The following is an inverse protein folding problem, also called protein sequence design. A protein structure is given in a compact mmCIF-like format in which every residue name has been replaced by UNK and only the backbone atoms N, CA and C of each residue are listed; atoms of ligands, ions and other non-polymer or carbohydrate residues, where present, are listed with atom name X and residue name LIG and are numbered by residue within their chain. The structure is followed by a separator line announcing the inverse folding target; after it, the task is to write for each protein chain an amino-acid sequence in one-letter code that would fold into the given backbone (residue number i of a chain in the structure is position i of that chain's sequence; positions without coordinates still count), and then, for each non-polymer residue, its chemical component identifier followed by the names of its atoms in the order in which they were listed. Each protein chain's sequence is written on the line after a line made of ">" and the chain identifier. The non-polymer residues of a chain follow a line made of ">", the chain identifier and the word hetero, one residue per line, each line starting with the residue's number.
data_IF_543475391682
#
_entry.id   IF_543475391682
#
_cell.length_a   1.000
_cell.length_b   1.000
_cell.length_c   1.000
_cell.angle_alpha   90.00
_cell.angle_beta   90.00
_cell.angle_gamma   90.00
#
_symmetry.space_group_name_H-M   'P 1'
#
loop_
_entity.id
_entity.type
_entity.pdbx_description
1 polymer ?
#
# COMPACT_ATOMS: atom_id res chain seq x y z
N UNK A 1 19.59 -14.07 -40.28
CA UNK A 1 18.37 -14.27 -39.48
C UNK A 1 19.03 -14.34 -38.01
N UNK A 2 20.32 -14.71 -37.52
CA UNK A 2 20.39 -15.42 -36.52
C UNK A 2 20.90 -14.34 -34.92
N UNK A 3 21.22 -13.09 -35.80
CA UNK A 3 21.74 -11.72 -34.71
C UNK A 3 20.10 -11.36 -33.95
N UNK A 4 19.09 -11.21 -34.91
CA UNK A 4 17.63 -10.71 -34.79
C UNK A 4 17.16 -11.57 -33.51
N UNK A 5 16.97 -12.86 -33.48
CA UNK A 5 16.87 -14.09 -32.36
C UNK A 5 17.48 -13.98 -31.06
N UNK A 6 18.65 -13.35 -31.38
CA UNK A 6 20.05 -13.43 -29.88
C UNK A 6 19.45 -12.16 -29.24
N UNK A 7 19.23 -11.09 -30.26
CA UNK A 7 19.45 -9.76 -29.60
C UNK A 7 17.55 -9.27 -28.93
N UNK A 8 16.73 -10.63 -29.44
CA UNK A 8 15.66 -10.57 -28.39
C UNK A 8 15.50 -11.56 -27.43
N UNK A 9 15.98 -12.34 -27.40
CA UNK A 9 16.51 -13.53 -26.16
C UNK A 9 17.21 -12.71 -25.10
N UNK A 10 18.49 -11.35 -25.47
CA UNK A 10 19.14 -11.21 -24.42
C UNK A 10 18.25 -9.87 -24.38
N UNK A 11 17.71 -8.97 -24.79
CA UNK A 11 16.68 -8.03 -24.49
C UNK A 11 15.50 -8.26 -23.89
N UNK A 12 14.78 -9.41 -23.90
CA UNK A 12 13.85 -10.08 -23.14
C UNK A 12 14.05 -10.51 -22.16
N UNK A 13 15.41 -11.13 -21.59
CA UNK A 13 16.11 -11.57 -20.74
C UNK A 13 16.53 -10.37 -19.73
N UNK A 14 17.18 -9.40 -20.71
CA UNK A 14 17.30 -7.99 -20.07
C UNK A 14 16.11 -7.45 -19.41
N UNK A 15 14.98 -7.44 -20.21
CA UNK A 15 13.82 -6.41 -19.56
C UNK A 15 13.48 -7.39 -18.48
N UNK A 16 13.55 -8.96 -18.49
CA UNK A 16 12.85 -9.60 -17.00
C UNK A 16 13.66 -9.77 -16.20
N UNK A 17 14.61 -9.51 -15.98
CA UNK A 17 16.02 -9.45 -15.05
C UNK A 17 16.75 -8.22 -14.75
N UNK A 18 16.25 -7.20 -15.05
CA UNK A 18 16.82 -5.76 -15.29
C UNK A 18 16.00 -4.34 -14.36
N UNK A 19 15.77 -3.44 -15.08
CA UNK A 19 14.85 -2.49 -14.04
C UNK A 19 13.37 -2.82 -14.23
N UNK A 20 13.23 -3.00 -15.40
CA UNK A 20 11.42 -3.11 -15.61
C UNK A 20 10.80 -4.37 -14.83
N UNK A 21 11.80 -5.39 -14.57
CA UNK A 21 11.27 -6.20 -13.43
C UNK A 21 11.28 -5.98 -12.06
N UNK A 22 12.65 -5.32 -11.44
CA UNK A 22 12.19 -4.69 -10.36
C UNK A 22 11.24 -3.69 -10.13
N UNK A 23 11.34 -3.15 -11.19
CA UNK A 23 9.69 -2.14 -11.23
C UNK A 23 8.61 -2.65 -10.92
N UNK A 24 8.29 -3.75 -11.83
CA UNK A 24 6.83 -5.02 -11.55
C UNK A 24 7.22 -5.24 -9.68
N UNK A 25 8.35 -5.87 -9.68
CA UNK A 25 8.13 -6.35 -8.80
C UNK A 25 7.79 -5.42 -7.24
N UNK A 26 8.46 -4.27 -7.78
CA UNK A 26 7.61 -3.18 -6.61
C UNK A 26 6.58 -2.45 -6.85
N UNK A 27 5.79 -3.07 -8.03
CA UNK A 27 4.19 -2.66 -8.05
C UNK A 27 3.61 -3.65 -7.10
N UNK A 28 4.32 -4.55 -7.68
CA UNK A 28 4.02 -5.98 -6.50
C UNK A 28 3.62 -6.36 -5.08
N UNK A 29 4.71 -5.49 -4.83
CA UNK A 29 4.86 -6.06 -3.24
C UNK A 29 4.43 -4.20 -2.78
N UNK A 30 3.87 -3.03 -3.57
CA UNK A 30 3.13 -1.96 -2.79
C UNK A 30 1.56 -2.53 -3.06
N UNK A 31 1.51 -3.48 -3.82
CA UNK A 31 -0.17 -4.40 -3.58
C UNK A 31 -0.33 -4.82 -2.42
N UNK A 32 0.46 -5.55 -2.10
CA UNK A 32 0.82 -6.78 -1.27
C UNK A 32 0.83 -5.75 0.25
N UNK A 33 1.84 -4.51 0.43
CA UNK A 33 1.73 -4.37 1.65
C UNK A 33 0.19 -3.59 1.80
N UNK A 34 -0.07 -2.29 0.23
CA UNK A 34 -1.28 -1.35 0.88
C UNK A 34 -2.31 -2.80 1.31
N UNK A 35 -2.33 -3.86 0.87
CA UNK A 35 -3.63 -4.89 1.13
C UNK A 35 -3.34 -5.31 2.74
N UNK A 36 -2.21 -6.10 2.92
CA UNK A 36 -1.25 -6.50 4.26
C UNK A 36 -2.12 -5.02 5.43
N UNK A 37 -1.47 -3.58 5.08
CA UNK A 37 -1.81 -2.69 5.96
C UNK A 37 -3.20 -2.58 6.24
N UNK A 38 -4.17 -2.59 5.03
CA UNK A 38 -5.85 -2.27 5.32
C UNK A 38 -6.32 -3.37 5.71
N UNK A 39 -6.32 -4.40 5.45
CA UNK A 39 -6.51 -6.15 6.17
C UNK A 39 -6.38 -5.86 7.42
N UNK A 40 -5.11 -5.34 7.73
CA UNK A 40 -4.37 -5.59 8.99
C UNK A 40 -5.41 -4.68 9.89
N UNK A 41 -5.22 -3.19 10.10
CA UNK A 41 -6.22 -2.74 10.98
C UNK A 41 -7.82 -3.05 10.82
N UNK A 42 -8.45 -3.62 9.51
CA UNK A 42 -9.41 -4.15 9.75
C UNK A 42 -10.07 -5.33 10.59
N UNK A 43 -8.94 -6.13 10.54
CA UNK A 43 -8.54 -7.38 12.21
C UNK A 43 -8.64 -6.75 13.12
N UNK A 44 -7.49 -6.04 13.57
CA UNK A 44 -7.47 -5.20 14.61
C UNK A 44 -8.52 -4.72 15.64
N UNK A 45 -9.26 -4.12 15.05
CA UNK A 45 -10.49 -4.02 15.33
C UNK A 45 -11.66 -4.48 14.98
N UNK A 46 -11.68 -5.74 15.05
CA UNK A 46 -12.83 -6.31 14.61
C UNK A 46 -12.47 -7.41 15.67
N UNK A 47 -11.27 -7.77 16.34
CA UNK A 47 -10.71 -8.60 17.37
C UNK A 47 -11.10 -8.01 18.59
N UNK A 48 -10.49 -6.78 18.52
CA UNK A 48 -9.74 -6.07 19.79
C UNK A 48 -11.29 -5.22 20.51
N UNK A 49 -11.99 -5.38 21.84
CA UNK A 49 -12.69 -4.35 22.39
C UNK A 49 -11.96 -2.86 22.15
N UNK A 50 -12.92 -1.98 22.09
CA UNK A 50 -12.85 -0.51 21.76
C UNK A 50 -11.84 0.39 22.71
N UNK A 51 -11.66 -0.33 24.08
CA UNK A 51 -10.99 0.48 25.14
C UNK A 51 -9.36 -0.11 24.79
N UNK A 52 -9.42 -0.92 24.25
CA UNK A 52 -8.09 -1.87 23.59
C UNK A 52 -7.18 -1.57 22.30
N UNK A 53 -8.10 -1.35 21.45
CA UNK A 53 -7.51 -1.01 20.19
C UNK A 53 -6.92 0.17 19.85
N UNK A 54 -7.28 1.09 20.57
CA UNK A 54 -5.93 2.26 20.91
C UNK A 54 -4.51 1.61 21.03
N UNK A 55 -4.25 0.73 22.03
CA UNK A 55 -3.37 -0.30 22.27
C UNK A 55 -2.61 -0.71 21.61
N UNK A 56 -3.42 -1.54 20.45
CA UNK A 56 -2.74 -2.38 19.91
C UNK A 56 -2.73 -2.05 17.96
N UNK A 57 -3.07 -0.76 18.07
CA UNK A 57 -3.05 0.18 16.94
C UNK A 57 -1.52 0.37 17.41
N UNK A 58 -1.65 0.87 18.47
CA UNK A 58 -0.27 2.17 18.65
C UNK A 58 1.01 1.18 18.40
N UNK A 59 0.85 -0.20 19.16
CA UNK A 59 1.77 -0.86 19.27
C UNK A 59 2.58 -1.77 17.45
N UNK A 60 1.00 -1.95 17.01
CA UNK A 60 1.34 -2.28 15.68
C UNK A 60 2.30 -0.77 14.82
N UNK A 61 2.13 0.41 15.31
CA UNK A 61 2.55 1.96 14.89
C UNK A 61 4.20 1.61 15.47
N UNK A 62 4.61 1.31 16.34
CA UNK A 62 5.83 1.67 17.23
C UNK A 62 6.58 0.10 16.12
N UNK A 63 6.31 -1.01 16.05
CA UNK A 63 7.32 -1.36 15.28
C UNK A 63 7.63 -1.34 14.10
N UNK A 64 6.45 -0.10 13.09
CA UNK A 64 6.53 0.44 12.03
C UNK A 64 7.42 1.14 12.02
N UNK A 65 7.86 2.54 12.84
CA UNK A 65 8.71 3.01 13.12
C UNK A 65 9.72 2.48 14.09
N UNK A 66 10.07 1.54 14.45
CA UNK A 66 11.38 1.31 14.43
C UNK A 66 11.85 0.74 13.39
N UNK A 67 11.58 -0.26 12.57
CA UNK A 67 11.83 -0.24 11.38
C UNK A 67 11.71 0.34 10.24
N UNK A 68 11.17 1.66 10.58
CA UNK A 68 11.67 2.69 9.26
C UNK A 68 12.99 3.01 9.78
N UNK A 69 13.31 2.62 10.84
CA UNK A 69 14.35 4.05 11.66
C UNK A 69 15.77 2.95 11.29
N UNK A 70 15.50 1.88 11.35
CA UNK A 70 16.29 0.40 11.25
C UNK A 70 16.81 0.04 9.95
N UNK A 71 15.41 0.30 9.61
CA UNK A 71 16.06 0.04 8.23
C UNK A 71 17.36 1.05 7.21
N UNK A 72 17.17 1.90 6.91
CA UNK A 72 18.57 2.42 6.50
C UNK A 72 20.32 2.06 7.03
N UNK A 73 19.90 1.90 8.09
CA UNK A 73 21.25 1.28 9.29
C UNK A 73 21.14 -0.02 8.56
N UNK A 74 20.28 -0.92 8.62
CA UNK A 74 20.41 -2.48 8.43
C UNK A 74 20.95 -2.42 6.97
N UNK A 75 20.46 -1.68 6.54
CA UNK A 75 20.86 -1.70 4.93
C UNK A 75 21.85 -1.10 4.00
N UNK A 76 22.32 0.10 5.15
CA UNK A 76 23.41 0.33 4.67
C UNK A 76 24.86 -0.35 5.30
N UNK A 77 24.39 -1.31 6.58
CA UNK A 77 25.81 -2.66 6.66
C UNK A 77 25.35 -3.52 5.48
N UNK A 78 24.40 -4.03 5.22
CA UNK A 78 24.18 -4.79 4.50
C UNK A 78 25.11 -4.57 3.29
N UNK A 79 25.26 -3.22 2.31
CA UNK A 79 26.28 -2.37 1.24
C UNK A 79 27.19 -2.66 1.87
N UNK A 80 27.93 -2.31 3.14
CA UNK A 80 29.48 -2.60 3.51
C UNK A 80 29.56 -4.19 3.09
N UNK A 81 29.07 -5.19 2.98
CA UNK A 81 29.88 -6.26 2.70
C UNK A 81 28.73 -7.43 2.11
N UNK A 82 28.09 -6.84 1.55
CA UNK A 82 26.92 -7.31 0.32
C UNK A 82 26.92 -7.18 -0.65
N UNK A 83 26.40 -7.51 -1.98
CA UNK A 83 26.22 -6.83 -3.12
C UNK A 83 24.77 -6.20 -2.89
N UNK A 84 23.46 -5.34 -3.13
CA UNK A 84 22.73 -4.46 -3.35
C UNK A 84 21.32 -5.24 -3.39
N UNK A 85 21.79 -6.24 -4.45
CA UNK A 85 20.96 -7.46 -4.42
C UNK A 85 20.14 -8.53 -3.17
N UNK A 86 20.92 -8.74 -2.01
CA UNK A 86 21.10 -9.55 -0.30
C UNK A 86 20.00 -8.20 0.22
N UNK A 87 19.11 -7.25 -0.39
CA UNK A 87 18.35 -6.29 0.51
C UNK A 87 17.14 -7.10 0.04
N UNK A 88 17.03 -7.36 -1.53
CA UNK A 88 15.91 -8.06 -1.72
C UNK A 88 15.95 -9.66 -0.90
N UNK A 89 16.76 -10.25 -0.74
CA UNK A 89 16.89 -11.46 -0.42
C UNK A 89 16.26 -11.64 1.35
N UNK A 90 16.73 -10.61 2.06
CA UNK A 90 16.09 -10.55 3.42
C UNK A 90 14.90 -10.81 3.48
N UNK A 91 14.04 -9.72 2.56
CA UNK A 91 13.01 -10.01 2.86
C UNK A 91 11.94 -11.05 2.69
N UNK A 92 12.59 -12.04 1.82
CA UNK A 92 11.49 -13.59 1.87
C UNK A 92 11.97 -14.28 3.05
N UNK A 93 12.60 -14.28 3.61
CA UNK A 93 12.40 -15.25 5.00
C UNK A 93 11.41 -14.47 5.80
N UNK A 94 11.54 -13.15 6.14
CA UNK A 94 10.71 -12.66 6.99
C UNK A 94 9.52 -12.54 6.54
N UNK A 95 9.10 -12.36 4.79
CA UNK A 95 7.42 -12.62 4.65
C UNK A 95 7.34 -14.24 4.52
N UNK A 96 7.98 -15.62 4.39
CA UNK A 96 7.73 -16.21 4.93
C UNK A 96 7.11 -16.87 6.40
N UNK A 97 7.95 -16.44 7.36
CA UNK A 97 7.75 -16.27 8.35
C UNK A 97 6.11 -15.55 9.31
N UNK A 98 5.99 -14.19 8.16
CA UNK A 98 4.63 -13.60 8.38
C UNK A 98 3.96 -14.50 7.62
N UNK A 99 3.66 -15.12 6.99
CA UNK A 99 2.74 -15.65 6.16
C UNK A 99 2.62 -17.23 7.04
N UNK A 100 3.39 -17.76 7.85
CA UNK A 100 3.41 -19.33 8.64
C UNK A 100 2.60 -18.87 10.00
N UNK A 101 2.55 -17.43 10.29
CA UNK A 101 2.31 -16.67 11.80
C UNK A 101 1.05 -16.11 11.76
N UNK A 102 0.66 -15.68 10.52
CA UNK A 102 -0.54 -15.36 10.06
C UNK A 102 -1.39 -16.07 9.77
N UNK A 103 -1.02 -17.31 9.16
CA UNK A 103 -1.91 -18.71 9.11
C UNK A 103 -2.40 -19.33 10.56
N UNK A 104 -1.55 -19.32 11.44
CA UNK A 104 -1.32 -19.65 12.94
C UNK A 104 -2.05 -18.75 13.69
N UNK A 105 -1.98 -17.80 13.65
CA UNK A 105 -2.58 -16.42 14.71
C UNK A 105 -3.50 -15.98 14.20
N UNK A 106 -4.19 -16.42 13.03
CA UNK A 106 -5.25 -15.08 12.71
C UNK A 106 -6.75 -16.62 12.98
N UNK A 107 -7.56 -16.16 13.27
CA UNK A 107 -8.78 -16.83 13.34
C UNK A 107 -9.15 -17.53 12.11
N UNK A 108 -9.48 -18.45 11.46
CA UNK A 108 -10.35 -18.96 10.98
C UNK A 108 -11.74 -18.67 10.20
N UNK A 109 -11.74 -17.48 9.21
CA UNK A 109 -12.62 -16.68 8.84
C UNK A 109 -13.70 -17.83 8.69
N UNK A 110 -14.92 -17.44 9.43
CA UNK A 110 -16.68 -18.33 9.41
C UNK A 110 -17.68 -17.70 8.56
N UNK A 111 -16.96 -16.69 8.06
CA UNK A 111 -17.81 -15.11 7.58
C UNK A 111 -17.52 -15.01 6.42
N UNK A 112 -18.32 -16.06 5.57
CA UNK A 112 -18.33 -15.51 3.91
C UNK A 112 -19.37 -14.16 3.57
N UNK A 113 -18.34 -12.97 3.47
CA UNK A 113 -19.23 -11.97 3.14
C UNK A 113 -19.64 -11.80 1.48
N UNK A 114 -20.63 -11.61 1.30
CA UNK A 114 -21.06 -11.41 -0.38
C UNK A 114 -20.08 -10.34 -0.56
N UNK A 115 -19.53 -10.81 -2.05
CA UNK A 115 -18.99 -9.28 -2.85
C UNK A 115 -19.88 -8.03 -3.11
N UNK A 116 -21.11 -8.44 -3.26
CA UNK A 116 -22.59 -7.54 -3.31
C UNK A 116 -22.28 -6.56 -1.93
N UNK A 117 -21.36 -6.58 -1.11
CA UNK A 117 -21.54 -5.81 -0.03
C UNK A 117 -20.38 -4.40 -0.19
N UNK A 118 -19.39 -5.05 -0.88
CA UNK A 118 -18.20 -4.14 -1.52
C UNK A 118 -18.49 -2.69 -2.07
N UNK A 119 -18.16 -1.66 -1.26
CA UNK A 119 -18.43 -0.73 -1.90
C UNK A 119 -17.33 0.38 -2.83
N UNK A 120 -17.29 -0.77 -3.90
CA UNK A 120 -16.56 -0.41 -5.19
C UNK A 120 -16.75 1.20 -5.48
N UNK A 121 -18.11 1.88 -5.22
CA UNK A 121 -18.10 3.60 -5.74
C UNK A 121 -17.61 4.71 -4.54
N UNK A 122 -17.36 4.19 -3.47
CA UNK A 122 -17.04 5.13 -2.78
C UNK A 122 -15.28 4.51 -2.44
N UNK A 123 -14.92 3.36 -2.64
CA UNK A 123 -13.81 3.11 -2.44
C UNK A 123 -12.48 3.42 -3.60
N UNK A 124 -13.40 3.99 -5.04
CA UNK A 124 -12.60 4.46 -6.27
C UNK A 124 -12.71 5.96 -5.76
N UNK A 125 -13.50 6.58 -5.69
CA UNK A 125 -13.77 7.90 -5.36
C UNK A 125 -12.52 7.88 -3.96
N UNK A 126 -12.61 7.61 -3.14
CA UNK A 126 -11.65 7.89 -2.22
C UNK A 126 -10.50 7.56 -2.52
N UNK A 127 -9.92 6.56 -3.24
CA UNK A 127 -8.71 6.56 -4.19
C UNK A 127 -8.38 7.51 -5.06
N UNK A 128 -9.43 7.95 -5.50
CA UNK A 128 -8.74 9.42 -6.22
C UNK A 128 -8.48 10.71 -5.16
N UNK A 129 -9.56 10.88 -4.64
CA UNK A 129 -9.33 11.55 -3.67
C UNK A 129 -7.06 12.07 -3.03
N UNK A 130 -7.23 10.57 -2.32
CA UNK A 130 -5.84 10.28 -2.04
C UNK A 130 -4.99 10.82 -2.91
N UNK A 131 -4.92 9.40 -4.04
CA UNK A 131 -3.93 10.02 -5.19
C UNK A 131 -3.93 11.34 -5.53
N UNK A 132 -5.06 12.35 -5.72
CA UNK A 132 -4.86 13.83 -6.45
C UNK A 132 -3.86 14.40 -5.41
N UNK A 133 -4.80 14.74 -3.85
CA UNK A 133 -4.15 15.44 -2.64
C UNK A 133 -2.82 14.86 -2.29
N UNK A 134 -2.19 13.61 -2.32
CA UNK A 134 -0.88 13.33 -2.48
C UNK A 134 0.02 13.48 -3.29
N UNK A 135 -0.83 13.59 -4.87
CA UNK A 135 0.59 14.18 -6.08
C UNK A 135 0.59 15.31 -5.74
N UNK A 136 -0.55 16.64 -5.13
CA UNK A 136 -0.40 17.78 -5.40
C UNK A 136 0.41 18.06 -4.13
N UNK A 137 0.81 17.66 -3.27
CA UNK A 137 1.41 17.88 -2.21
C UNK A 137 3.10 17.57 -2.48
N UNK A 138 2.95 15.87 -2.57
CA UNK A 138 4.54 15.54 -2.85
C UNK A 138 5.02 16.30 -4.28
N UNK A 139 4.55 16.79 -5.12
CA UNK A 139 5.11 17.53 -6.39
C UNK A 139 4.89 19.40 -5.85
N UNK A 140 4.25 19.46 -5.06
CA UNK A 140 4.00 20.94 -4.01
C UNK A 140 5.59 21.52 -4.47
N UNK A 141 6.33 20.31 -3.48
CA UNK A 141 8.07 20.64 -3.07
C UNK A 141 8.61 21.44 -4.34
N UNK A 142 8.37 20.25 -5.19
CA UNK A 142 9.37 20.09 -6.73
C UNK A 142 9.62 21.33 -7.81
N UNK A 143 7.61 21.32 -8.07
CA UNK A 143 7.23 22.15 -8.94
C UNK A 143 7.07 23.63 -8.69
N UNK A 144 6.76 23.85 -7.13
CA UNK A 144 6.41 25.04 -6.59
C UNK A 144 4.51 25.08 -6.27
N UNK A 145 3.87 25.68 -4.89
CA UNK A 145 2.93 25.41 -4.34
C UNK A 145 2.21 26.46 -5.71
N UNK A 146 2.70 27.56 -6.36
CA UNK A 146 2.02 28.22 -7.41
C UNK A 146 1.52 27.77 -8.55
N UNK A 147 2.40 27.07 -8.65
CA UNK A 147 1.94 25.47 -10.27
C UNK A 147 0.32 25.32 -10.50
N UNK A 148 -0.26 26.27 -11.34
CA UNK A 148 -1.32 25.40 -12.19
C UNK A 148 -2.23 24.55 -11.63
N UNK A 149 -1.27 23.50 -12.16
CA UNK A 149 -1.23 21.94 -12.04
C UNK A 149 -1.52 21.55 -10.68
N UNK A 150 -0.34 22.16 -9.71
CA UNK A 150 -1.01 21.36 -8.20
C UNK A 150 -2.53 21.86 -7.63
N UNK A 151 -2.40 23.32 -8.04
CA UNK A 151 -3.63 24.37 -7.38
C UNK A 151 -4.96 23.54 -8.36
N UNK A 152 -5.06 22.89 -9.36
CA UNK A 152 -6.06 22.31 -10.07
C UNK A 152 -6.13 21.03 -9.07
N UNK A 153 -4.96 20.04 -9.38
CA UNK A 153 -5.09 18.80 -8.32
C UNK A 153 -5.52 18.53 -7.06
N UNK A 154 -5.30 19.70 -6.11
CA UNK A 154 -5.25 19.85 -4.95
C UNK A 154 -7.25 20.09 -5.05
N UNK A 155 -7.96 21.32 -5.75
CA UNK A 155 -9.08 21.83 -5.63
C UNK A 155 -9.93 20.51 -5.69
N UNK A 156 -9.37 19.58 -7.31
CA UNK A 156 -10.09 18.54 -7.81
C UNK A 156 -10.19 17.70 -6.37
N UNK A 157 -8.97 17.26 -6.01
CA UNK A 157 -8.81 16.14 -4.64
C UNK A 157 -9.94 16.95 -3.57
N UNK A 158 -10.10 18.27 -3.23
CA UNK A 158 -11.47 18.57 -2.46
C UNK A 158 -12.42 18.34 -2.69
N UNK A 159 -12.88 18.69 -4.01
CA UNK A 159 -14.03 18.78 -4.59
C UNK A 159 -14.84 17.56 -4.28
N UNK A 160 -13.88 16.62 -4.61
CA UNK A 160 -13.93 14.78 -5.12
C UNK A 160 -13.91 14.23 -3.25
N UNK A 161 -13.61 15.02 -2.43
CA UNK A 161 -13.33 14.33 -1.04
C UNK A 161 -14.67 15.30 -0.34
N UNK A 162 -15.38 16.41 -0.99
CA UNK A 162 -16.69 16.75 -0.49
C UNK A 162 -17.93 15.88 -0.97
N UNK A 163 -17.51 15.18 -2.41
CA UNK A 163 -18.55 14.62 -2.87
C UNK A 163 -18.47 13.36 -1.79
N UNK A 164 -17.62 12.60 -1.45
CA UNK A 164 -17.31 11.03 -0.95
C UNK A 164 -18.13 11.63 0.27
N UNK A 165 -17.96 12.72 1.12
CA UNK A 165 -18.54 12.97 1.80
C UNK A 165 -20.12 12.93 2.44
N UNK A 166 -20.31 13.86 1.08
CA UNK A 166 -22.16 13.83 0.88
C UNK A 166 -22.57 12.28 0.76
N UNK A 167 -22.15 11.58 0.12
CA UNK A 167 -22.01 10.02 -0.50
C UNK A 167 -22.20 9.22 1.22
N UNK A 168 -21.29 9.60 1.81
CA UNK A 168 -21.11 9.10 2.82
C UNK A 168 -22.45 9.25 4.10
N UNK A 169 -22.74 10.51 3.92
CA UNK A 169 -23.93 11.50 4.83
C UNK A 169 -25.18 10.06 4.42
N UNK A 170 -25.49 10.48 3.15
CA UNK A 170 -26.88 9.86 3.10
C UNK A 170 -27.15 8.34 2.92
N UNK A 171 -25.66 7.50 3.02
CA UNK A 171 -25.70 5.78 3.71
C UNK A 171 -25.88 5.81 4.82
N UNK A 172 -25.47 6.74 5.86
CA UNK A 172 -25.65 6.97 7.24
C UNK A 172 -27.53 7.16 7.57
N UNK A 173 -27.83 8.11 6.85
CA UNK A 173 -29.27 8.30 7.13
C UNK A 173 -30.11 7.23 6.46
N UNK A 174 -30.29 6.62 5.42
CA UNK A 174 -30.64 5.12 4.93
C UNK A 174 -30.38 3.98 6.28
N UNK A 175 -29.57 4.08 7.16
CA UNK A 175 -29.76 2.71 7.89
C UNK A 175 -30.01 2.80 9.45
N UNK A 176 -30.10 4.11 10.03
CA UNK A 176 -31.11 3.79 11.00
C UNK A 176 -32.72 4.58 10.75
N UNK A 177 -33.09 4.22 9.41
CA UNK A 177 -34.24 4.15 9.07
C UNK A 177 -34.95 3.29 8.77
N UNK A 178 -34.35 1.37 9.08
CA UNK A 178 -35.03 0.85 9.35
C UNK A 178 -34.39 -0.23 10.94
#
# INVERSE_FOLDING_TARGET
>A
MGDFYFRLSTGWFKLWLGLGFLLFARIVQAIGASMFMATGFGIISEIFPVESRARALSISAMFVSVGSIAGPALGGLILQVASWNYIFWINVPIGILAWIFGNHALPKETTSGKWSDIDFKGGTLMTAVVILLFLSLNFGQSLGWTSPLIIIGALVGFILFGIFLLSLRKRWHSLYLI
#
